data_IF_760642726534
#
_entry.id   IF_760642726534
#
_cell.length_a   1.000
_cell.length_b   1.000
_cell.length_c   1.000
_cell.angle_alpha   90.00
_cell.angle_beta   90.00
_cell.angle_gamma   90.00
#
_symmetry.space_group_name_H-M   'P 1'
#
loop_
_entity.id
_entity.type
_entity.pdbx_description
1 polymer ?
#
# COMPACT_ATOMS: atom_id res chain seq x y z
N UNK A 1 -8.13 -28.08 -4.25
CA UNK A 1 -9.31 -27.36 -4.22
C UNK A 1 -9.69 -26.64 -2.89
N UNK A 2 -8.97 -25.33 -3.92
CA UNK A 2 -9.40 -24.15 -2.48
C UNK A 2 -11.03 -23.61 -2.83
N UNK A 3 -11.16 -23.68 -1.45
CA UNK A 3 -12.90 -23.56 -1.19
C UNK A 3 -12.80 -22.22 -1.70
N UNK A 4 -14.19 -21.92 -2.14
CA UNK A 4 -14.52 -20.38 -2.74
C UNK A 4 -15.15 -19.94 -0.88
N UNK A 5 -14.43 -19.16 -0.46
CA UNK A 5 -15.19 -18.67 0.88
C UNK A 5 -16.24 -17.28 0.72
N UNK A 6 -17.42 -17.46 0.17
CA UNK A 6 -18.49 -16.62 0.31
C UNK A 6 -18.40 -15.74 1.30
N UNK A 7 -17.69 -14.48 1.56
CA UNK A 7 -17.73 -13.66 2.57
C UNK A 7 -19.04 -12.72 2.91
N UNK A 8 -19.99 -12.88 4.22
CA UNK A 8 -21.15 -12.67 4.18
C UNK A 8 -21.32 -11.44 5.06
N UNK A 9 -22.16 -10.61 4.94
CA UNK A 9 -22.26 -8.90 5.13
C UNK A 9 -22.30 -9.20 7.17
N UNK A 10 -22.52 -10.33 7.67
CA UNK A 10 -22.60 -10.66 8.82
C UNK A 10 -21.47 -11.04 9.43
N UNK A 11 -20.58 -11.22 8.39
CA UNK A 11 -18.91 -12.09 8.46
C UNK A 11 -18.11 -10.78 9.10
N UNK A 12 -18.18 -9.80 7.89
CA UNK A 12 -17.82 -8.76 7.86
C UNK A 12 -18.31 -7.82 9.43
N UNK A 13 -19.21 -7.42 9.54
CA UNK A 13 -19.59 -6.81 10.41
C UNK A 13 -19.10 -7.80 11.94
N UNK A 14 -19.26 -8.50 12.21
CA UNK A 14 -18.52 -9.38 13.34
C UNK A 14 -16.71 -9.40 13.28
N UNK A 15 -16.55 -9.22 12.64
CA UNK A 15 -14.67 -8.58 12.02
C UNK A 15 -14.54 -7.15 12.46
N UNK A 16 -14.77 -6.37 12.31
CA UNK A 16 -15.07 -4.80 12.40
C UNK A 16 -14.97 -4.95 13.80
N UNK A 17 -15.83 -5.64 14.82
CA UNK A 17 -16.66 -5.57 15.88
C UNK A 17 -15.28 -6.26 16.85
N UNK A 18 -14.72 -7.36 16.31
CA UNK A 18 -13.29 -7.90 16.81
C UNK A 18 -12.42 -7.18 16.79
N UNK A 19 -12.01 -6.30 15.92
CA UNK A 19 -11.12 -4.92 15.84
C UNK A 19 -11.05 -3.99 16.62
N UNK A 20 -12.24 -3.50 16.75
CA UNK A 20 -12.58 -2.37 17.55
C UNK A 20 -12.81 -2.68 19.05
N UNK A 21 -12.67 -3.98 19.41
CA UNK A 21 -12.89 -4.57 21.12
C UNK A 21 -11.16 -4.95 20.96
N UNK A 22 -10.34 -5.56 19.92
CA UNK A 22 -9.04 -5.12 20.55
C UNK A 22 -8.08 -4.66 20.43
N UNK A 23 -8.13 -3.72 20.25
CA UNK A 23 -7.18 -2.13 20.14
C UNK A 23 -6.83 -2.44 19.04
N UNK A 24 -6.26 -2.73 17.70
CA UNK A 24 -5.99 -2.44 17.57
C UNK A 24 -4.60 -2.54 16.94
N UNK A 25 -3.79 -4.11 17.27
CA UNK A 25 -2.41 -4.21 17.43
C UNK A 25 -1.29 -3.65 16.54
N UNK A 26 -1.44 -3.70 15.45
CA UNK A 26 -0.36 -2.87 14.68
C UNK A 26 -0.98 -2.53 13.25
N UNK A 27 -0.01 -2.20 12.36
CA UNK A 27 -0.59 -1.17 11.20
C UNK A 27 -1.50 -1.85 10.09
N UNK A 28 -1.34 -3.20 10.07
CA UNK A 28 -2.04 -4.16 9.25
C UNK A 28 -3.34 -4.50 9.69
N UNK A 29 -3.55 -4.30 10.71
CA UNK A 29 -4.90 -4.70 11.53
C UNK A 29 -5.67 -3.32 10.95
N UNK A 30 -5.24 -1.84 11.07
CA UNK A 30 -5.75 -1.08 10.68
C UNK A 30 -5.94 -0.71 9.19
N UNK A 31 -5.43 -0.93 8.31
CA UNK A 31 -5.34 -1.50 6.75
C UNK A 31 -6.61 -2.70 6.62
N UNK A 32 -6.55 -3.39 7.69
CA UNK A 32 -7.90 -4.31 7.45
C UNK A 32 -8.71 -3.92 7.40
N UNK A 33 -8.72 -3.69 8.80
CA UNK A 33 -10.07 -2.57 8.86
C UNK A 33 -10.89 -1.66 8.07
N UNK A 34 -9.89 -1.17 7.83
CA UNK A 34 -10.11 0.13 6.99
C UNK A 34 -11.11 -0.94 5.56
N UNK A 35 -10.34 -1.41 5.16
CA UNK A 35 -11.08 -2.19 3.66
C UNK A 35 -12.20 -2.51 4.18
N UNK A 36 -12.59 -3.49 5.24
CA UNK A 36 -13.72 -4.46 6.05
C UNK A 36 -14.66 -3.11 6.00
N UNK A 37 -14.50 -1.98 6.11
CA UNK A 37 -15.53 -1.03 6.35
C UNK A 37 -16.09 -0.41 5.14
N UNK A 38 -14.84 -0.14 4.42
CA UNK A 38 -15.08 0.32 2.87
C UNK A 38 -15.81 -0.88 2.07
N UNK A 39 -15.78 -1.83 2.33
CA UNK A 39 -16.73 -3.02 1.70
C UNK A 39 -17.88 -2.77 2.41
N UNK A 40 -18.30 -3.21 3.42
CA UNK A 40 -19.39 -2.71 4.76
C UNK A 40 -20.29 -1.69 3.82
N UNK A 41 -19.59 -0.10 3.17
CA UNK A 41 -20.18 0.92 2.81
C UNK A 41 -20.72 0.87 1.56
N UNK A 42 -19.70 -0.26 0.91
CA UNK A 42 -19.63 -0.49 -1.02
C UNK A 42 -21.29 -1.52 -0.62
N UNK A 43 -21.50 -2.54 0.54
CA UNK A 43 -22.53 -3.19 0.72
C UNK A 43 -23.85 -2.52 0.72
N UNK A 44 -23.85 -1.42 1.52
CA UNK A 44 -25.23 -0.64 1.72
C UNK A 44 -25.40 0.66 0.65
N UNK A 45 -24.91 0.76 -0.44
CA UNK A 45 -25.14 1.36 -1.68
C UNK A 45 -26.02 0.65 -2.55
N UNK A 46 -26.80 1.57 -3.44
CA UNK A 46 -27.97 0.64 -4.18
C UNK A 46 -26.48 -0.04 -4.89
N UNK A 47 -27.06 -1.57 -5.59
CA UNK A 47 -26.20 -2.69 -6.73
C UNK A 47 -26.50 -1.89 -7.74
N UNK A 48 -25.47 -1.98 -8.71
CA UNK A 48 -25.16 -1.46 -9.56
C UNK A 48 -25.86 -2.78 -10.79
N UNK A 49 -26.37 -4.05 -10.63
CA UNK A 49 -26.64 -4.85 -11.01
C UNK A 49 -27.09 -5.86 -10.43
N UNK A 50 -28.08 -6.71 -10.66
CA UNK A 50 -28.69 -7.74 -9.98
C UNK A 50 -28.74 -8.98 -10.84
N UNK A 51 -28.77 -10.46 -10.87
CA UNK A 51 -28.86 -11.81 -11.51
C UNK A 51 -30.25 -11.93 -11.54
N UNK A 52 -30.65 -11.24 -13.00
CA UNK A 52 -32.38 -12.39 -13.20
C UNK A 52 -32.27 -13.59 -13.26
N UNK A 53 -33.33 -13.58 -13.97
CA UNK A 53 -33.97 -15.48 -14.03
C UNK A 53 -32.64 -15.95 -15.68
N UNK A 54 -32.28 -15.21 -16.13
CA UNK A 54 -32.21 -15.44 -17.10
C UNK A 54 -30.46 -15.20 -17.01
N UNK A 55 -29.64 -14.95 -16.28
CA UNK A 55 -28.49 -14.23 -16.02
C UNK A 55 -27.50 -13.33 -16.76
N UNK A 56 -28.80 -13.07 -17.33
CA UNK A 56 -28.41 -11.20 -18.01
C UNK A 56 -28.10 -10.20 -17.32
N UNK A 57 -26.10 -9.50 -17.19
CA UNK A 57 -26.48 -8.53 -16.65
C UNK A 57 -26.15 -7.30 -17.72
N UNK A 58 -26.36 -6.37 -17.90
CA UNK A 58 -26.54 -5.47 -19.17
C UNK A 58 -24.83 -5.26 -19.93
N UNK A 59 -23.76 -5.45 -19.68
CA UNK A 59 -22.45 -5.69 -20.18
C UNK A 59 -21.71 -6.86 -19.63
N UNK A 60 -22.00 -8.11 -19.32
CA UNK A 60 -21.03 -8.99 -19.13
C UNK A 60 -21.93 -10.52 -18.34
N UNK A 61 -21.96 -11.40 -18.90
CA UNK A 61 -21.85 -13.12 -18.89
C UNK A 61 -20.82 -13.35 -17.82
N UNK A 62 -21.11 -13.82 -16.63
CA UNK A 62 -19.93 -14.58 -15.72
C UNK A 62 -20.01 -15.79 -15.95
N UNK A 63 -18.98 -16.24 -16.03
CA UNK A 63 -19.24 -17.97 -15.92
C UNK A 63 -19.45 -18.50 -14.61
N UNK A 64 -20.72 -19.60 -14.62
CA UNK A 64 -21.33 -20.41 -13.93
C UNK A 64 -20.28 -21.19 -12.55
N UNK A 65 -18.89 -20.89 -13.21
CA UNK A 65 -17.47 -21.52 -12.11
C UNK A 65 -17.61 -20.47 -10.86
N UNK A 66 -18.21 -19.10 -10.86
CA UNK A 66 -18.08 -18.29 -10.10
C UNK A 66 -18.82 -18.67 -9.23
N UNK A 67 -19.92 -18.91 -8.93
CA UNK A 67 -21.07 -19.97 -7.75
C UNK A 67 -21.59 -18.66 -7.69
N UNK A 68 -22.32 -17.68 -8.23
CA UNK A 68 -22.95 -16.73 -8.30
C UNK A 68 -24.49 -17.52 -7.90
N UNK A 69 -25.57 -16.86 -7.33
CA UNK A 69 -26.71 -16.89 -7.59
C UNK A 69 -28.05 -16.44 -8.15
N UNK A 70 -28.74 -16.39 -8.69
CA UNK A 70 -30.05 -15.64 -8.98
C UNK A 70 -30.38 -14.71 -7.79
N UNK A 71 -30.83 -13.21 -7.92
CA UNK A 71 -30.82 -12.58 -6.39
C UNK A 71 -29.24 -11.98 -6.15
N UNK A 72 -28.12 -12.30 -6.68
CA UNK A 72 -27.35 -11.67 -5.95
C UNK A 72 -26.78 -10.48 -6.63
N UNK A 73 -26.75 -9.29 -5.29
CA UNK A 73 -26.47 -7.95 -5.85
C UNK A 73 -24.65 -7.93 -5.91
N UNK A 74 -24.86 -7.24 -7.26
CA UNK A 74 -23.26 -6.72 -7.61
C UNK A 74 -23.19 -5.64 -7.67
N UNK A 75 -22.08 -5.12 -7.10
CA UNK A 75 -21.85 -3.40 -6.81
C UNK A 75 -20.61 -3.34 -7.22
N UNK A 76 -20.33 -2.38 -8.30
CA UNK A 76 -19.29 -1.74 -9.05
C UNK A 76 -18.22 -1.59 -7.64
N UNK A 77 -17.11 -2.21 -7.85
CA UNK A 77 -15.97 -1.25 -7.08
C UNK A 77 -15.55 0.09 -8.20
N UNK A 78 -16.80 0.60 -8.10
CA UNK A 78 -16.11 1.88 -7.96
C UNK A 78 -14.90 2.35 -7.28
N UNK A 79 -13.30 2.00 -7.47
CA UNK A 79 -12.27 2.13 -7.13
C UNK A 79 -12.92 3.46 -6.58
N UNK A 80 -12.78 4.08 -4.95
CA UNK A 80 -12.39 5.36 -4.78
C UNK A 80 -11.68 5.96 -4.99
N UNK A 81 -12.12 7.51 -5.33
CA UNK A 81 -11.32 8.48 -5.79
C UNK A 81 -10.42 8.30 -5.11
N UNK A 82 -8.63 7.90 -5.33
CA UNK A 82 -7.91 7.77 -4.21
C UNK A 82 -7.55 8.88 -3.49
N UNK A 83 -8.29 9.30 -2.64
CA UNK A 83 -8.28 10.28 -1.45
C UNK A 83 -6.77 9.76 -1.80
N UNK A 84 -5.27 10.75 -1.63
CA UNK A 84 -4.00 10.40 -1.64
C UNK A 84 -3.48 10.29 -0.40
N UNK A 85 -3.61 8.45 -0.49
CA UNK A 85 -3.41 8.33 1.11
C UNK A 85 -1.41 8.18 1.03
N UNK A 86 -1.49 9.51 1.10
CA UNK A 86 0.89 10.04 0.82
C UNK A 86 1.61 8.38 1.64
N UNK A 87 0.50 8.20 3.65
CA UNK A 87 1.58 7.38 3.54
C UNK A 87 1.40 5.83 2.85
N UNK A 88 0.36 5.30 2.12
CA UNK A 88 0.28 4.60 0.52
C UNK A 88 1.21 4.38 0.16
N UNK A 89 1.42 5.49 -0.74
CA UNK A 89 2.38 5.99 -2.00
C UNK A 89 3.93 5.81 -1.52
N UNK A 90 3.86 6.44 0.11
CA UNK A 90 5.08 6.11 0.65
C UNK A 90 6.24 5.21 0.65
N UNK A 91 5.17 3.96 1.42
CA UNK A 91 5.25 2.35 1.63
C UNK A 91 5.49 1.79 0.44
N UNK A 92 4.27 2.40 -0.80
CA UNK A 92 4.93 1.56 -1.96
C UNK A 92 5.90 1.96 -3.16
N UNK A 93 6.24 2.88 -2.36
CA UNK A 93 7.69 3.48 -3.04
C UNK A 93 9.18 3.24 -2.29
N UNK A 94 8.77 2.62 -1.08
CA UNK A 94 9.73 1.72 -0.33
C UNK A 94 10.03 0.50 -0.78
N UNK A 95 8.99 -0.20 -1.17
CA UNK A 95 8.88 -1.56 -1.72
C UNK A 95 9.66 -1.70 -3.06
N UNK A 96 9.00 -0.29 -3.62
CA UNK A 96 9.58 -0.51 -4.83
C UNK A 96 11.08 0.16 -4.98
N UNK A 97 11.61 0.34 -4.06
CA UNK A 97 13.07 0.71 -3.75
C UNK A 97 13.44 -0.86 -3.49
N UNK A 98 13.47 -1.58 -2.79
CA UNK A 98 13.41 -3.00 -2.42
C UNK A 98 13.47 -4.12 -3.67
N UNK A 99 12.33 -3.62 -4.14
CA UNK A 99 11.86 -5.13 -5.51
C UNK A 99 12.15 -5.22 -6.80
N UNK A 100 12.46 -3.50 -7.03
CA UNK A 100 12.35 -3.20 -8.33
C UNK A 100 13.77 -2.55 -8.71
N UNK A 101 14.59 -1.72 -7.52
CA UNK A 101 15.42 -1.25 -7.68
C UNK A 101 16.75 -1.82 -7.33
N UNK A 102 16.30 -2.73 -6.44
CA UNK A 102 17.23 -4.04 -5.52
C UNK A 102 18.23 -3.06 -4.70
N UNK A 103 17.89 -2.30 -3.76
CA UNK A 103 18.44 -1.12 -2.77
C UNK A 103 17.46 -2.05 -1.65
N UNK A 104 18.67 -2.79 -1.15
CA UNK A 104 18.41 -3.87 -0.15
C UNK A 104 18.79 -3.23 1.39
N UNK A 105 17.64 -3.54 2.32
CA UNK A 105 18.29 -3.48 4.25
C UNK A 105 19.90 -3.57 3.89
N UNK A 106 20.16 -4.75 3.40
CA UNK A 106 21.26 -4.85 4.25
C UNK A 106 22.44 -4.42 3.40
N UNK A 107 22.56 -4.04 1.97
CA UNK A 107 23.18 -2.81 1.59
C UNK A 107 22.84 -1.16 2.36
N UNK A 108 21.65 -0.88 2.40
CA UNK A 108 21.71 0.32 3.67
C UNK A 108 22.36 0.51 4.77
N UNK A 109 22.43 -0.51 5.27
CA UNK A 109 23.36 -0.96 6.39
C UNK A 109 24.50 -0.65 6.35
N UNK A 110 25.06 -0.58 5.10
CA UNK A 110 26.79 -0.38 4.47
C UNK A 110 26.89 1.17 5.00
N UNK A 111 25.75 2.04 5.01
CA UNK A 111 25.86 3.44 4.60
C UNK A 111 26.11 4.12 6.08
N UNK A 112 27.15 4.62 6.86
CA UNK A 112 27.53 5.16 7.64
C UNK A 112 27.97 6.92 7.88
N UNK A 113 27.14 7.80 6.71
CA UNK A 113 27.49 9.52 6.41
C UNK A 113 26.18 9.92 6.49
N UNK A 114 25.12 8.95 6.75
CA UNK A 114 24.03 9.88 6.07
C UNK A 114 23.42 9.69 4.93
N UNK A 115 24.10 8.98 4.22
CA UNK A 115 23.94 8.94 2.60
C UNK A 115 22.29 8.80 2.52
N UNK A 116 21.22 8.07 3.10
CA UNK A 116 19.85 7.72 2.76
C UNK A 116 19.45 9.05 2.64
N UNK A 117 19.64 10.34 3.93
CA UNK A 117 19.39 10.94 4.12
C UNK A 117 19.63 12.37 3.37
N UNK A 118 21.00 12.39 2.80
CA UNK A 118 21.58 12.82 1.89
C UNK A 118 20.62 13.16 0.17
N UNK A 119 20.36 12.14 0.19
CA UNK A 119 20.26 11.41 -1.44
C UNK A 119 18.25 11.83 -0.94
N UNK A 120 17.93 11.76 0.48
CA UNK A 120 15.84 12.36 0.70
C UNK A 120 16.34 14.06 0.49
N UNK A 121 17.24 14.78 1.21
CA UNK A 121 17.27 15.90 0.50
C UNK A 121 17.38 16.34 -1.04
N UNK A 122 18.27 15.88 -1.65
CA UNK A 122 18.19 15.71 -3.79
C UNK A 122 16.51 15.40 -4.14
N UNK A 123 16.23 15.04 -3.33
CA UNK A 123 14.80 14.62 -3.63
C UNK A 123 13.78 15.72 -3.33
N UNK A 124 13.93 16.65 -2.14
CA UNK A 124 13.38 17.48 -1.68
C UNK A 124 13.89 18.79 -2.28
N UNK A 125 15.30 18.99 -3.09
CA UNK A 125 15.27 20.00 -3.26
C UNK A 125 16.53 19.55 -4.46
N UNK A 126 16.07 19.34 -5.87
CA UNK A 126 16.17 18.97 -6.94
C UNK A 126 17.81 19.55 -7.61
N UNK A 127 17.53 21.07 -6.77
CA UNK A 127 18.38 21.77 -7.20
C UNK A 127 19.52 21.86 -6.78
N UNK A 128 19.86 21.03 -5.05
CA UNK A 128 20.73 21.20 -4.82
C UNK A 128 21.40 19.30 -4.49
N UNK A 129 21.13 18.92 -5.80
CA UNK A 129 21.80 17.79 -5.63
C UNK A 129 23.03 17.49 -6.24
N UNK A 130 23.40 18.40 -6.54
CA UNK A 130 25.34 18.40 -6.92
C UNK A 130 26.02 18.44 -5.40
N UNK A 131 25.14 19.44 -4.67
CA UNK A 131 25.75 19.42 -3.09
C UNK A 131 25.91 18.09 -2.40
N UNK A 132 24.76 17.50 -2.54
CA UNK A 132 24.58 16.31 -1.62
C UNK A 132 24.29 15.20 -1.88
N UNK A 133 24.09 14.68 -3.18
CA UNK A 133 24.34 13.26 -3.85
C UNK A 133 25.65 12.49 -3.34
N UNK A 134 25.00 11.33 -2.64
CA UNK A 134 26.02 10.71 -2.25
C UNK A 134 27.02 10.32 -3.36
N UNK A 135 28.38 10.67 -3.66
CA UNK A 135 29.67 10.33 -4.52
C UNK A 135 29.42 9.41 -5.02
N UNK A 136 29.55 8.16 -4.14
CA UNK A 136 29.59 6.84 -4.27
C UNK A 136 28.33 6.11 -5.15
N UNK A 137 27.26 7.00 -5.17
CA UNK A 137 26.14 6.36 -6.26
C UNK A 137 26.35 7.02 -7.24
N UNK A 138 25.51 5.91 -8.50
CA UNK A 138 25.42 6.27 -10.04
C UNK A 138 24.34 7.97 -9.98
N UNK A 139 25.09 8.44 -10.75
CA UNK A 139 24.41 9.82 -11.23
C UNK A 139 23.43 9.48 -12.06
N UNK A 140 22.82 8.42 -12.39
CA UNK A 140 21.89 8.19 -13.29
C UNK A 140 20.55 7.33 -12.92
N UNK A 141 21.12 6.98 -11.66
CA UNK A 141 20.08 6.94 -10.04
C UNK A 141 18.95 7.80 -9.53
N UNK A 142 19.82 9.21 -10.10
CA UNK A 142 18.84 10.35 -9.50
C UNK A 142 17.99 10.66 -10.76
N UNK A 143 16.73 9.87 -10.29
CA UNK A 143 15.46 10.09 -11.44
C UNK A 143 14.22 11.11 -10.62
N UNK A 144 14.79 12.50 -10.36
CA UNK A 144 13.58 13.46 -10.14
C UNK A 144 12.57 13.89 -11.32
N UNK A 145 11.05 13.85 -10.92
CA UNK A 145 10.27 13.50 -11.37
C UNK A 145 9.26 15.06 -11.51
N UNK A 146 8.43 14.84 -10.32
CA UNK A 146 7.62 16.65 -9.31
C UNK A 146 7.72 16.39 -8.38
N UNK A 147 7.16 17.66 -7.94
CA UNK A 147 7.88 17.68 -6.61
C UNK A 147 6.86 16.68 -5.65
N UNK A 148 5.45 16.27 -5.83
CA UNK A 148 5.08 15.47 -4.99
C UNK A 148 5.19 13.76 -4.96
N UNK A 149 6.10 13.34 -6.07
CA UNK A 149 6.43 11.71 -6.61
C UNK A 149 7.88 11.99 -6.12
N UNK A 150 8.45 13.45 -5.60
CA UNK A 150 9.84 13.54 -5.27
C UNK A 150 9.77 13.58 -4.00
N UNK A 151 8.65 14.08 -3.43
CA UNK A 151 8.54 14.42 -1.41
C UNK A 151 8.41 12.58 -1.15
N UNK A 152 7.71 11.95 -2.01
CA UNK A 152 7.50 10.59 -1.68
C UNK A 152 8.88 9.12 -1.89
N UNK A 153 9.38 9.58 -2.93
CA UNK A 153 10.91 9.06 -3.10
C UNK A 153 11.83 9.93 -1.88
N UNK A 154 11.73 10.87 -1.31
CA UNK A 154 12.79 11.64 -0.58
C UNK A 154 11.87 10.35 1.07
N UNK A 155 10.58 10.80 1.34
CA UNK A 155 9.88 9.90 2.49
C UNK A 155 10.07 8.73 2.72
N UNK A 156 10.27 7.51 1.80
CA UNK A 156 10.89 6.32 1.22
C UNK A 156 12.35 6.41 2.03
N UNK A 157 13.20 6.96 1.65
CA UNK A 157 14.47 7.15 1.86
C UNK A 157 14.96 7.53 3.04
N UNK A 158 14.09 8.46 3.73
CA UNK A 158 13.68 8.57 5.54
C UNK A 158 13.35 7.27 5.88
N UNK A 159 12.54 6.87 5.52
CA UNK A 159 12.23 5.34 6.39
C UNK A 159 13.12 4.74 6.03
N UNK A 160 14.33 4.53 5.00
CA UNK A 160 15.48 3.36 4.82
C UNK A 160 16.28 3.87 6.07
N UNK A 161 16.41 5.12 6.27
CA UNK A 161 17.86 5.67 6.97
C UNK A 161 17.07 5.15 8.81
N UNK A 162 15.62 5.31 8.94
CA UNK A 162 15.27 5.07 10.15
C UNK A 162 15.32 3.70 10.75
N UNK A 163 15.02 2.54 9.33
CA UNK A 163 14.99 1.39 9.65
C UNK A 163 16.30 0.55 9.52
N UNK A 164 17.94 1.32 9.29
CA UNK A 164 19.07 1.76 9.25
C UNK A 164 19.56 1.62 10.70
N UNK A 165 19.08 2.58 11.14
CA UNK A 165 19.15 3.36 12.82
C UNK A 165 18.44 2.23 13.73
N UNK A 166 17.48 1.91 13.57
CA UNK A 166 16.88 0.76 14.51
C UNK A 166 17.86 -0.59 14.71
N UNK A 167 18.00 -1.19 13.22
CA UNK A 167 18.77 -2.30 13.15
C UNK A 167 19.72 -2.28 13.86
N UNK A 168 20.69 -1.25 13.69
CA UNK A 168 22.14 -0.96 14.25
C UNK A 168 22.17 -0.82 15.56
N UNK A 169 21.14 -0.04 16.48
CA UNK A 169 20.57 0.13 17.56
C UNK A 169 20.01 -1.49 18.19
N UNK A 170 19.82 -2.28 17.39
CA UNK A 170 18.96 -3.48 18.44
C UNK A 170 20.61 -4.63 18.23
N UNK A 171 20.92 -4.22 17.39
CA UNK A 171 22.90 -5.39 17.15
C UNK A 171 23.68 -4.38 18.56
N UNK A 172 23.38 -4.05 18.84
CA UNK A 172 23.97 -3.23 20.40
C UNK A 172 23.94 -3.81 21.25
N UNK A 173 23.28 -4.90 21.40
CA UNK A 173 22.28 -5.25 23.01
C UNK A 173 23.23 -6.83 23.46
N UNK A 174 23.54 -7.14 22.14
CA UNK A 174 24.02 -8.79 22.45
C UNK A 174 25.73 -8.47 23.01
#
# INVERSE_FOLDING_TARGET
MTSKLTITREQLTNWVSQLDSDGGCDATDRQLEALIRQSLATMDSEPVAYIDKQWMLVYYVPPMSLGLKIGDNLYRQGQPARDSCAIADIIAERQRQQSVEGFSTEQDDTYVGCQLAAAAICYIEPMEAMSYWPADWHDDSFKPTNERRNLVKAAALIIAEIERIDRKSNGRTE
#
